data_IF_362097205393
#
_entry.id   IF_362097205393
#
_cell.length_a   1.000
_cell.length_b   1.000
_cell.length_c   1.000
_cell.angle_alpha   90.00
_cell.angle_beta   90.00
_cell.angle_gamma   90.00
#
_symmetry.space_group_name_H-M   'P 1'
#
loop_
_entity.id
_entity.type
_entity.pdbx_description
1 polymer ?
#
# COMPACT_ATOMS: atom_id res chain seq x y z
N UNK A 1 -30.78 -2.08 8.38
CA UNK A 1 -31.45 -1.97 6.61
C UNK A 1 -30.50 -2.40 5.54
N UNK A 2 -30.98 -3.65 5.19
CA UNK A 2 -30.04 -4.66 4.48
C UNK A 2 -29.43 -3.90 3.03
N UNK A 3 -28.15 -3.92 2.49
CA UNK A 3 -27.86 -3.58 1.58
C UNK A 3 -27.91 -3.67 0.35
N UNK A 4 -28.37 -4.93 0.10
CA UNK A 4 -28.36 -5.66 -1.71
C UNK A 4 -26.98 -5.25 -2.15
N UNK A 5 -26.33 -5.99 -1.60
CA UNK A 5 -24.81 -6.21 -2.32
C UNK A 5 -24.24 -7.44 -2.48
N UNK A 6 -25.00 -7.92 -2.23
CA UNK A 6 -24.99 -10.19 -2.35
C UNK A 6 -23.86 -10.08 -3.32
N UNK A 7 -24.64 -9.91 -4.34
CA UNK A 7 -23.87 -9.60 -5.78
C UNK A 7 -22.43 -9.52 -6.17
N UNK A 8 -22.16 -8.37 -5.38
CA UNK A 8 -21.05 -7.56 -5.59
C UNK A 8 -19.94 -8.60 -4.65
N UNK A 9 -20.35 -8.38 -3.31
CA UNK A 9 -19.54 -10.09 -2.39
C UNK A 9 -19.65 -11.35 -3.35
N UNK A 10 -20.38 -11.97 -4.16
CA UNK A 10 -20.02 -12.89 -4.33
C UNK A 10 -19.04 -12.95 -5.27
N UNK A 11 -18.80 -11.81 -6.31
CA UNK A 11 -17.97 -11.22 -7.49
C UNK A 11 -16.44 -11.40 -6.59
N UNK A 12 -16.36 -10.95 -6.10
CA UNK A 12 -15.16 -10.39 -4.35
C UNK A 12 -14.65 -11.55 -4.27
N UNK A 13 -15.68 -12.80 -3.75
CA UNK A 13 -15.57 -13.99 -3.25
C UNK A 13 -14.59 -15.08 -4.21
N UNK A 14 -15.42 -15.03 -5.73
CA UNK A 14 -14.76 -15.48 -6.80
C UNK A 14 -13.45 -15.32 -7.14
N UNK A 15 -13.28 -13.89 -7.06
CA UNK A 15 -12.18 -13.25 -7.62
C UNK A 15 -10.80 -14.04 -6.49
N UNK A 16 -11.25 -14.20 -5.46
CA UNK A 16 -10.26 -14.66 -4.31
C UNK A 16 -9.74 -16.22 -4.50
N UNK A 17 -10.88 -16.71 -4.70
CA UNK A 17 -10.83 -18.24 -5.03
C UNK A 17 -10.35 -18.64 -5.93
N UNK A 18 -11.01 -18.06 -7.44
CA UNK A 18 -10.06 -18.35 -8.88
C UNK A 18 -8.82 -18.42 -9.25
N UNK A 19 -8.03 -16.61 -8.93
CA UNK A 19 -7.24 -16.21 -9.02
C UNK A 19 -5.80 -16.79 -8.97
N UNK A 20 -5.31 -17.66 -7.54
CA UNK A 20 -4.38 -18.17 -6.95
C UNK A 20 -4.09 -19.41 -8.12
N UNK A 21 -5.54 -19.84 -8.56
CA UNK A 21 -5.22 -21.30 -9.76
C UNK A 21 -4.73 -20.48 -11.18
N UNK A 22 -5.32 -19.13 -11.47
CA UNK A 22 -5.43 -18.36 -12.81
C UNK A 22 -3.54 -18.17 -12.74
N UNK A 23 -2.95 -17.46 -11.62
CA UNK A 23 -1.98 -16.74 -11.80
C UNK A 23 -0.54 -18.52 -11.48
N UNK A 24 -1.94 -19.11 -11.00
CA UNK A 24 -0.18 -20.55 -10.58
C UNK A 24 0.18 -21.27 -12.38
N UNK A 25 -0.94 -21.68 -13.06
CA UNK A 25 -1.19 -22.07 -14.42
C UNK A 25 -0.16 -21.04 -15.09
N UNK A 26 -0.72 -18.72 -15.26
CA UNK A 26 -0.33 -18.75 -16.02
C UNK A 26 1.79 -18.67 -15.93
N UNK A 27 2.22 -18.76 -14.31
CA UNK A 27 3.55 -18.30 -14.57
C UNK A 27 4.11 -19.66 -14.22
N UNK A 28 3.27 -21.20 -14.67
CA UNK A 28 3.98 -22.65 -14.30
C UNK A 28 4.68 -22.48 -13.16
N UNK A 29 4.08 -22.26 -11.60
CA UNK A 29 4.96 -22.00 -10.57
C UNK A 29 3.52 -21.87 -9.36
N UNK A 30 3.58 -22.50 -8.48
CA UNK A 30 3.06 -22.17 -7.13
C UNK A 30 3.18 -20.70 -6.78
N UNK A 31 2.36 -19.92 -6.88
CA UNK A 31 2.79 -18.57 -6.06
C UNK A 31 2.30 -18.43 -4.64
N UNK A 32 1.24 -18.89 -4.27
CA UNK A 32 1.58 -18.85 -2.60
C UNK A 32 0.57 -17.54 -2.69
N UNK A 33 -0.72 -16.93 -3.73
CA UNK A 33 -1.24 -16.37 -4.06
C UNK A 33 -2.34 -16.08 -3.13
N UNK A 34 -2.90 -15.17 -1.85
CA UNK A 34 -3.94 -14.79 -1.35
C UNK A 34 -4.86 -13.21 -1.35
N UNK A 35 -5.86 -13.12 -0.94
CA UNK A 35 -6.22 -11.80 -0.64
C UNK A 35 -5.76 -11.28 0.51
N UNK A 36 -5.67 -10.23 0.11
CA UNK A 36 -5.50 -8.95 1.08
C UNK A 36 -6.20 -8.18 1.27
N UNK A 37 -6.39 -7.54 2.60
CA UNK A 37 -7.35 -6.90 3.27
C UNK A 37 -7.76 -6.19 1.89
N UNK A 38 -6.81 -5.49 1.15
CA UNK A 38 -7.19 -4.51 0.43
C UNK A 38 -8.55 -4.78 -0.46
N UNK A 39 -8.48 -6.18 -0.85
CA UNK A 39 -9.54 -6.47 -1.64
C UNK A 39 -11.16 -6.34 -1.32
N UNK A 40 -11.09 -6.35 0.20
CA UNK A 40 -12.57 -5.94 0.65
C UNK A 40 -12.60 -4.98 1.34
N UNK A 41 -11.73 -4.26 1.71
CA UNK A 41 -11.86 -2.94 2.91
C UNK A 41 -12.77 -1.90 1.88
N UNK A 42 -12.12 -1.25 0.41
CA UNK A 42 -12.81 -0.74 -0.21
C UNK A 42 -14.35 -0.82 -0.74
N UNK A 43 -14.66 -2.34 -0.81
CA UNK A 43 -15.92 -2.48 -1.33
C UNK A 43 -16.80 -2.45 0.51
N UNK A 44 -16.37 -2.91 1.46
CA UNK A 44 -16.45 -2.27 3.02
C UNK A 44 -16.85 -1.36 2.97
N UNK A 45 -15.89 0.13 2.46
CA UNK A 45 -16.41 1.95 2.99
C UNK A 45 -17.16 1.53 1.98
N UNK A 46 -17.57 1.27 0.45
CA UNK A 46 -18.75 1.66 -0.44
C UNK A 46 -19.77 1.23 0.07
N UNK A 47 -19.81 0.08 0.60
CA UNK A 47 -21.54 -0.61 1.21
C UNK A 47 -21.55 0.58 2.84
N UNK A 48 -21.14 1.24 3.34
CA UNK A 48 -20.91 2.55 4.25
C UNK A 48 -21.31 3.64 3.83
N UNK A 49 -21.02 3.91 2.46
CA UNK A 49 -21.83 4.71 1.81
C UNK A 49 -20.47 6.18 1.92
N UNK A 50 -19.31 5.78 2.33
CA UNK A 50 -17.70 6.57 2.13
C UNK A 50 -17.45 7.23 1.50
N UNK A 51 -17.28 8.78 0.96
CA UNK A 51 -16.72 9.45 -0.43
C UNK A 51 -15.18 8.64 -0.68
N UNK A 52 -14.77 8.51 -1.26
CA UNK A 52 -13.53 7.59 -1.90
C UNK A 52 -12.51 8.49 -1.42
N UNK A 53 -12.61 9.83 -1.20
CA UNK A 53 -11.51 10.88 -0.59
C UNK A 53 -11.27 10.39 0.70
N UNK A 54 -12.01 9.97 1.40
CA UNK A 54 -12.41 9.16 3.00
C UNK A 54 -11.23 8.29 3.17
N UNK A 55 -10.58 7.20 2.16
CA UNK A 55 -10.47 6.12 2.13
C UNK A 55 -9.04 6.18 3.05
N UNK A 56 -8.06 6.92 2.56
CA UNK A 56 -6.60 7.21 2.98
C UNK A 56 -6.52 7.70 4.89
N UNK A 57 -7.60 8.87 4.99
CA UNK A 57 -8.10 9.25 6.05
C UNK A 57 -8.44 8.28 7.12
N UNK A 58 -9.43 7.77 6.56
CA UNK A 58 -9.57 6.26 7.65
C UNK A 58 -8.82 5.55 8.07
N UNK A 59 -7.73 4.81 7.20
CA UNK A 59 -6.62 4.04 7.31
C UNK A 59 -5.85 4.93 8.63
N UNK A 60 -5.48 6.10 7.85
CA UNK A 60 -4.70 6.89 8.66
C UNK A 60 -5.08 6.83 10.18
N UNK A 61 -5.90 7.48 10.14
CA UNK A 61 -6.48 7.52 11.86
C UNK A 61 -6.80 5.83 12.44
N UNK A 62 -6.92 5.07 12.08
CA UNK A 62 -6.84 3.43 12.93
C UNK A 62 -5.28 3.57 12.52
N UNK A 63 -4.48 4.36 12.06
CA UNK A 63 -3.12 3.85 12.35
C UNK A 63 -2.17 4.57 13.19
N UNK A 64 -2.98 5.63 13.60
CA UNK A 64 -1.95 6.51 14.61
C UNK A 64 -1.85 6.04 15.84
N UNK A 65 -2.90 5.18 16.44
CA UNK A 65 -2.84 4.06 17.61
C UNK A 65 -1.17 3.57 17.47
N UNK A 66 -0.33 2.87 16.55
CA UNK A 66 0.54 1.83 15.70
C UNK A 66 1.40 3.09 15.74
N UNK A 67 1.55 3.94 15.31
CA UNK A 67 2.43 5.12 14.72
C UNK A 67 3.06 5.76 15.95
N UNK A 68 2.23 5.93 16.79
CA UNK A 68 2.45 6.69 18.48
C UNK A 68 2.99 5.55 19.34
N UNK A 69 2.18 4.32 19.44
CA UNK A 69 3.11 3.07 19.73
C UNK A 69 4.60 2.97 19.52
N UNK A 70 4.85 3.07 18.15
CA UNK A 70 6.22 2.63 17.81
C UNK A 70 7.22 4.31 17.94
N UNK A 71 6.79 5.40 18.05
CA UNK A 71 7.32 6.97 18.51
C UNK A 71 7.30 6.38 19.60
N UNK A 72 6.60 5.81 20.79
CA UNK A 72 7.19 5.43 22.22
C UNK A 72 8.30 4.83 22.50
N UNK A 73 7.98 3.58 21.06
CA UNK A 73 9.01 2.72 21.31
C UNK A 73 10.90 3.16 21.12
N UNK A 74 10.64 4.20 20.02
CA UNK A 74 12.12 4.74 19.56
C UNK A 74 12.45 5.87 20.64
N UNK A 75 11.81 6.23 21.06
CA UNK A 75 12.20 7.36 22.31
C UNK A 75 12.34 6.68 23.52
N UNK A 76 12.15 5.86 24.07
CA UNK A 76 12.64 4.41 25.07
C UNK A 76 14.19 3.95 24.52
N UNK A 77 14.03 3.72 23.25
CA UNK A 77 14.86 2.72 23.18
C UNK A 77 15.96 2.53 22.68
N UNK A 78 15.98 3.92 21.69
CA UNK A 78 16.86 3.78 20.49
C UNK A 78 17.61 5.14 20.79
N UNK A 79 16.90 6.41 20.99
CA UNK A 79 17.19 7.76 21.07
C UNK A 79 18.76 8.71 20.51
N UNK A 80 18.56 7.66 18.76
CA UNK A 80 19.34 8.06 18.12
C UNK A 80 18.62 8.45 17.01
N UNK A 81 18.98 9.48 15.89
CA UNK A 81 18.68 9.30 14.62
C UNK A 81 18.71 8.03 13.27
N UNK A 82 17.69 8.32 12.72
CA UNK A 82 17.97 7.29 11.93
C UNK A 82 18.45 8.17 10.71
N UNK A 83 19.78 8.03 9.87
CA UNK A 83 20.73 7.63 9.22
C UNK A 83 20.89 7.01 8.08
N UNK A 84 20.48 6.75 7.09
CA UNK A 84 20.91 5.78 6.51
C UNK A 84 21.78 6.90 5.19
N UNK A 85 22.99 5.87 4.96
CA UNK A 85 24.10 6.03 4.07
C UNK A 85 23.78 5.88 2.49
N UNK A 86 24.02 6.59 1.30
CA UNK A 86 23.93 6.27 -0.20
C UNK A 86 25.37 6.73 -0.42
N UNK A 87 25.35 5.71 -1.38
CA UNK A 87 26.46 6.03 -2.80
C UNK A 87 26.09 6.78 -4.20
N UNK A 88 26.69 7.25 -4.40
CA UNK A 88 26.55 7.84 -5.59
C UNK A 88 26.86 7.53 -6.65
N UNK A 89 26.10 7.11 -7.75
CA UNK A 89 26.42 6.33 -9.25
C UNK A 89 26.73 7.07 -10.08
N UNK A 90 26.89 8.23 -9.75
CA UNK A 90 27.40 9.46 -10.69
C UNK A 90 29.17 9.02 -10.97
N UNK A 91 29.57 8.62 -12.45
CA UNK A 91 30.65 8.64 -12.53
C UNK A 91 31.67 9.44 -12.75
N UNK A 92 31.05 10.40 -13.30
CA UNK A 92 32.43 11.97 -13.70
C UNK A 92 31.53 12.58 -13.42
N UNK A 93 32.69 13.35 -12.58
CA UNK A 93 31.90 15.39 -12.39
C UNK A 93 31.52 16.41 -13.36
N UNK A 94 30.13 16.07 -13.58
CA UNK A 94 29.37 16.90 -14.91
C UNK A 94 29.64 18.51 -14.54
N UNK A 95 30.42 19.49 -15.43
CA UNK A 95 30.37 20.63 -15.11
C UNK A 95 28.75 21.52 -15.41
N UNK A 96 28.82 22.89 -14.93
CA UNK A 96 28.18 23.47 -14.94
C UNK A 96 27.90 24.17 -16.33
N UNK A 97 26.45 24.03 -17.08
CA UNK A 97 26.04 24.49 -18.34
C UNK A 97 25.13 25.33 -17.61
N UNK A 98 25.05 26.73 -18.10
CA UNK A 98 24.78 28.17 -17.75
C UNK A 98 23.06 27.66 -18.82
N UNK A 99 22.06 28.42 -17.48
CA UNK A 99 20.37 28.00 -18.09
C UNK A 99 20.37 28.40 -19.63
N UNK A 100 20.71 29.55 -19.71
CA UNK A 100 20.93 29.82 -21.32
C UNK A 100 20.96 28.78 -22.64
N UNK A 101 21.79 27.84 -21.91
CA UNK A 101 23.05 26.71 -22.95
C UNK A 101 22.34 25.59 -22.48
N UNK A 102 21.50 24.90 -22.02
CA UNK A 102 21.10 23.71 -21.61
C UNK A 102 20.03 23.80 -22.75
N UNK A 103 19.45 22.81 -23.50
CA UNK A 103 18.87 22.11 -24.42
C UNK A 103 17.56 21.96 -23.59
#
# INVERSE_FOLDING_TARGET
VEKGRQKDLKLYEDIERITPGLISARKNAFTGICANVDLYSGFVYDMLGLPKELYTPIFACARVVGWSAHRIEELTSSGKIIRPAYVSMVEEKVDYVPITERK
#
